data_IF_718525173221
#
_entry.id   IF_718525173221
#
_cell.length_a   1.000
_cell.length_b   1.000
_cell.length_c   1.000
_cell.angle_alpha   90.00
_cell.angle_beta   90.00
_cell.angle_gamma   90.00
#
_symmetry.space_group_name_H-M   'P 1'
#
loop_
_entity.id
_entity.type
_entity.pdbx_description
1 polymer ?
#
# COMPACT_ATOMS: atom_id res chain seq x y z
N UNK A 1 9.23 -7.66 51.89
CA UNK A 1 8.79 -6.77 51.80
C UNK A 1 9.23 -5.61 50.41
N UNK A 2 9.94 -6.37 49.51
CA UNK A 2 10.47 -5.73 48.57
C UNK A 2 10.55 -6.40 47.32
N UNK A 3 9.44 -7.12 47.02
CA UNK A 3 9.32 -7.52 45.75
C UNK A 3 8.15 -7.05 44.36
N UNK A 4 7.31 -5.98 45.34
CA UNK A 4 5.77 -5.78 44.82
C UNK A 4 6.19 -4.22 43.82
N UNK A 5 7.54 -3.99 44.31
CA UNK A 5 7.44 -1.93 43.67
C UNK A 5 8.02 -2.13 42.34
N UNK A 6 8.58 -3.24 42.06
CA UNK A 6 9.23 -3.27 40.61
C UNK A 6 8.58 -3.94 39.32
N UNK A 7 7.26 -4.48 39.54
CA UNK A 7 6.23 -5.08 38.96
C UNK A 7 5.47 -3.60 38.08
N UNK A 8 5.59 -3.02 39.36
CA UNK A 8 4.07 -1.45 38.78
C UNK A 8 4.89 -1.12 37.93
N UNK A 9 6.02 -0.80 37.97
CA UNK A 9 7.10 0.26 36.91
C UNK A 9 7.10 0.08 35.98
N UNK A 10 7.55 -1.21 35.87
CA UNK A 10 7.39 -2.22 34.56
C UNK A 10 6.26 -2.12 33.18
N UNK A 11 5.21 -2.21 34.25
CA UNK A 11 3.84 -2.06 33.83
C UNK A 11 3.49 -0.94 33.73
N UNK A 12 3.34 0.53 34.08
CA UNK A 12 3.39 1.61 33.58
C UNK A 12 3.88 1.97 32.36
N UNK A 13 5.25 1.63 32.54
CA UNK A 13 6.21 1.51 31.23
C UNK A 13 5.29 0.74 30.14
N UNK A 14 5.22 0.14 30.53
CA UNK A 14 4.44 -0.53 28.88
C UNK A 14 3.16 -0.85 28.64
N UNK A 15 2.16 -0.01 29.44
CA UNK A 15 1.46 0.99 29.04
C UNK A 15 1.62 2.26 28.08
N UNK A 16 2.35 2.88 28.89
CA UNK A 16 2.81 4.48 28.06
C UNK A 16 3.61 3.81 26.70
N UNK A 17 4.32 2.79 26.60
CA UNK A 17 4.69 2.09 25.46
C UNK A 17 3.76 1.65 24.18
N UNK A 18 2.65 0.87 24.71
CA UNK A 18 1.47 0.53 23.81
C UNK A 18 0.89 1.77 23.85
N UNK A 19 0.64 2.59 24.50
CA UNK A 19 -0.40 3.75 24.12
C UNK A 19 0.43 4.58 23.28
N UNK A 20 1.49 4.46 23.16
CA UNK A 20 2.60 5.36 21.69
C UNK A 20 2.21 4.12 20.56
N UNK A 21 2.10 2.82 20.57
CA UNK A 21 1.44 2.45 19.30
C UNK A 21 0.25 2.36 19.11
N UNK A 22 -0.93 2.35 19.66
CA UNK A 22 -2.08 2.66 19.59
C UNK A 22 -1.96 4.01 19.16
N UNK A 23 -1.51 5.59 19.49
CA UNK A 23 -1.31 6.78 19.45
C UNK A 23 -1.08 6.54 18.04
N UNK A 24 0.14 6.06 17.24
CA UNK A 24 0.44 5.93 15.93
C UNK A 24 -1.11 5.11 14.65
N UNK A 25 -1.19 4.25 15.78
CA UNK A 25 -2.56 3.90 15.03
C UNK A 25 -3.82 4.56 15.01
N UNK A 26 -3.95 5.45 16.06
CA UNK A 26 -4.88 6.79 16.17
C UNK A 26 -4.32 8.25 15.75
N UNK A 27 -3.24 8.30 15.44
CA UNK A 27 -2.79 9.49 15.31
C UNK A 27 -2.91 10.12 13.59
N UNK A 28 -3.19 8.63 12.78
CA UNK A 28 -3.98 8.53 11.30
C UNK A 28 -5.02 8.94 11.71
N UNK A 29 -5.68 8.74 12.69
CA UNK A 29 -7.52 9.71 13.03
C UNK A 29 -7.59 10.87 13.91
N UNK A 30 -6.60 11.19 14.40
CA UNK A 30 -6.79 12.48 15.89
C UNK A 30 -5.80 13.68 15.55
N UNK A 31 -6.45 14.57 14.40
CA UNK A 31 -5.89 15.72 15.41
C UNK A 31 -6.32 16.22 16.21
N UNK A 32 -5.37 17.53 16.45
CA UNK A 32 -5.62 18.01 18.49
C UNK A 32 -6.95 18.40 18.41
N UNK A 33 -7.30 18.17 19.43
CA UNK A 33 -8.47 18.67 20.03
C UNK A 33 -8.42 20.24 20.41
N UNK A 34 -9.09 20.99 19.44
CA UNK A 34 -9.72 22.36 19.78
C UNK A 34 -10.92 22.21 20.81
N UNK A 35 -10.43 22.96 21.89
CA UNK A 35 -11.26 23.25 23.38
C UNK A 35 -12.87 23.45 23.25
N UNK A 36 -13.60 23.44 21.71
CA UNK A 36 -14.64 23.70 21.77
C UNK A 36 -14.96 21.77 20.96
N UNK A 37 -15.89 21.64 22.02
CA UNK A 37 -16.79 20.21 22.04
C UNK A 37 -16.86 19.72 20.81
N UNK A 38 -16.97 18.28 20.77
CA UNK A 38 -16.65 18.02 19.13
C UNK A 38 -17.55 18.95 17.93
N UNK A 39 -17.08 19.35 17.19
CA UNK A 39 -18.64 20.53 16.00
C UNK A 39 -19.17 18.93 15.29
N UNK A 40 -20.17 19.18 14.73
CA UNK A 40 -21.21 18.52 14.19
C UNK A 40 -20.11 18.20 12.76
N UNK A 41 -19.42 18.81 11.88
CA UNK A 41 -18.78 18.71 11.09
C UNK A 41 -17.43 19.22 11.43
N UNK A 42 -16.56 18.68 10.57
CA UNK A 42 -14.78 19.55 10.57
C UNK A 42 -14.34 19.12 9.24
N UNK A 43 -14.27 19.68 9.07
CA UNK A 43 -13.11 19.90 7.36
C UNK A 43 -11.73 20.28 7.22
N UNK A 44 -10.75 19.35 6.38
CA UNK A 44 -9.41 19.24 6.67
C UNK A 44 -9.26 19.32 5.87
N UNK A 45 -7.85 19.48 5.21
CA UNK A 45 -7.37 19.71 3.31
C UNK A 45 -5.94 19.56 4.21
N UNK A 46 -5.47 19.60 2.57
CA UNK A 46 -3.75 19.84 2.33
C UNK A 46 -4.17 20.34 0.62
N UNK A 47 -3.25 21.09 0.28
CA UNK A 47 -2.66 21.65 -0.99
C UNK A 47 -1.03 21.51 -1.04
N UNK A 48 -0.55 20.20 -2.13
CA UNK A 48 0.65 20.40 -2.30
C UNK A 48 1.48 20.31 -3.36
N UNK A 49 2.34 20.43 -3.46
CA UNK A 49 3.43 21.22 -4.74
C UNK A 49 4.58 20.06 -4.79
N UNK A 50 4.33 19.13 -5.73
CA UNK A 50 5.57 17.95 -5.48
C UNK A 50 6.33 18.61 -7.24
N UNK A 51 7.33 18.21 -7.24
CA UNK A 51 8.71 18.19 -8.52
C UNK A 51 9.31 16.45 -7.83
N UNK A 52 9.57 15.82 -9.50
CA UNK A 52 10.42 15.67 -9.79
C UNK A 52 11.49 15.60 -10.84
N UNK A 53 12.72 15.55 -10.82
CA UNK A 53 13.64 15.55 -11.83
C UNK A 53 14.51 13.95 -12.01
N UNK A 54 14.11 13.15 -12.80
CA UNK A 54 14.54 12.47 -13.53
C UNK A 54 16.12 12.87 -14.04
N UNK A 55 16.97 12.33 -13.54
CA UNK A 55 18.42 12.74 -13.67
C UNK A 55 19.03 11.84 -14.48
N UNK A 56 18.34 10.23 -14.69
CA UNK A 56 19.46 8.96 -15.01
C UNK A 56 18.30 8.50 -16.43
N UNK A 57 17.33 9.32 -16.21
CA UNK A 57 16.45 8.52 -18.01
C UNK A 57 17.03 8.82 -18.72
N UNK A 58 17.01 7.42 -19.94
CA UNK A 58 18.13 7.61 -21.01
C UNK A 58 16.40 8.60 -21.67
N UNK A 59 17.21 9.51 -23.14
CA UNK A 59 16.32 10.38 -24.05
C UNK A 59 15.86 9.29 -25.19
N UNK A 60 15.17 9.41 -25.81
CA UNK A 60 15.05 8.36 -26.94
C UNK A 60 14.47 7.22 -27.46
N UNK A 61 12.89 7.12 -26.65
CA UNK A 61 11.91 5.90 -26.37
C UNK A 61 11.20 5.71 -27.72
N UNK A 62 11.20 4.26 -27.97
CA UNK A 62 10.18 4.36 -29.39
C UNK A 62 9.07 4.59 -29.53
N UNK A 63 8.11 4.45 -28.18
CA UNK A 63 6.82 4.27 -27.73
C UNK A 63 7.02 6.07 -26.73
N UNK A 64 7.58 7.10 -27.59
CA UNK A 64 7.19 8.31 -26.87
C UNK A 64 7.62 8.25 -25.52
N UNK A 65 8.13 8.10 -25.04
CA UNK A 65 8.18 8.58 -23.50
C UNK A 65 9.63 9.76 -23.33
N UNK A 66 9.35 11.11 -22.55
CA UNK A 66 10.40 11.76 -22.60
C UNK A 66 10.24 11.87 -20.74
N UNK A 67 11.05 11.76 -20.44
CA UNK A 67 10.65 11.94 -18.82
C UNK A 67 12.29 12.31 -17.94
N UNK A 68 13.08 12.29 -18.73
CA UNK A 68 14.02 12.78 -18.63
C UNK A 68 14.44 14.30 -18.20
N UNK A 69 14.67 14.74 -17.23
CA UNK A 69 14.75 15.95 -16.58
C UNK A 69 13.36 16.52 -15.57
N UNK A 70 12.97 17.56 -16.21
CA UNK A 70 11.58 17.23 -15.01
C UNK A 70 10.34 16.55 -15.53
N UNK A 71 10.72 15.64 -14.56
CA UNK A 71 9.23 14.38 -14.81
C UNK A 71 8.20 14.61 -14.01
N UNK A 72 8.31 15.11 -13.18
CA UNK A 72 6.63 15.78 -12.80
C UNK A 72 7.00 17.13 -12.06
N UNK A 73 5.80 17.49 -12.16
CA UNK A 73 5.38 18.99 -11.68
C UNK A 73 3.59 19.36 -11.18
N UNK A 74 3.52 18.57 -9.97
CA UNK A 74 2.34 18.02 -9.63
C UNK A 74 1.69 18.92 -8.59
N UNK A 75 0.42 19.83 -9.00
CA UNK A 75 -0.08 20.38 -8.05
C UNK A 75 -1.46 19.49 -7.58
N UNK A 76 -1.65 19.42 -6.20
CA UNK A 76 -2.61 18.59 -5.72
C UNK A 76 -3.31 19.30 -4.47
N UNK A 77 -4.41 19.02 -4.57
CA UNK A 77 -5.70 19.23 -3.17
C UNK A 77 -6.30 17.94 -2.83
N UNK A 78 -6.23 17.61 -1.58
CA UNK A 78 -6.98 16.60 -0.62
C UNK A 78 -7.78 17.56 0.28
N UNK A 79 -9.00 16.85 0.34
CA UNK A 79 -9.87 17.59 1.38
C UNK A 79 -10.65 16.49 1.86
N UNK A 80 -10.82 16.70 3.14
CA UNK A 80 -11.79 15.87 3.83
C UNK A 80 -12.49 16.20 4.83
N UNK A 81 -13.90 15.79 4.99
CA UNK A 81 -15.36 16.24 5.42
C UNK A 81 -15.61 14.81 6.57
N UNK A 82 -15.04 15.34 7.68
CA UNK A 82 -15.61 14.59 8.71
C UNK A 82 -17.07 14.89 9.41
N UNK A 83 -18.11 14.21 9.39
CA UNK A 83 -19.28 14.12 10.02
C UNK A 83 -19.48 13.36 11.33
N UNK A 84 -19.91 14.75 12.51
CA UNK A 84 -20.60 13.53 13.74
C UNK A 84 -21.79 13.42 13.79
N UNK A 85 -22.59 12.58 13.82
CA UNK A 85 -23.69 12.29 13.92
C UNK A 85 -24.09 11.71 15.05
N UNK A 86 -25.93 11.82 15.35
CA UNK A 86 -26.50 11.58 16.54
C UNK A 86 -25.99 10.21 17.04
N UNK A 87 -25.96 9.57 17.97
CA UNK A 87 -26.00 8.24 18.73
C UNK A 87 -24.47 7.69 18.43
N UNK A 88 -23.29 8.45 18.05
CA UNK A 88 -21.81 7.60 17.89
C UNK A 88 -21.88 7.24 16.29
N UNK A 89 -22.67 7.69 15.53
CA UNK A 89 -22.15 7.16 14.03
C UNK A 89 -21.78 8.61 13.71
N UNK A 90 -20.59 8.29 12.80
CA UNK A 90 -19.74 9.05 11.85
C UNK A 90 -19.93 8.52 10.74
N UNK A 91 -19.53 10.03 9.92
CA UNK A 91 -19.27 9.67 8.29
C UNK A 91 -18.40 10.42 8.09
N UNK A 92 -17.09 10.08 6.51
CA UNK A 92 -16.32 10.81 6.36
C UNK A 92 -16.54 11.11 4.77
N UNK A 93 -16.48 11.62 4.11
CA UNK A 93 -16.22 11.69 2.65
C UNK A 93 -14.84 12.87 2.60
N UNK A 94 -14.14 12.54 1.82
CA UNK A 94 -12.72 13.08 1.15
C UNK A 94 -12.47 12.33 -0.38
N UNK A 95 -11.82 13.44 -1.00
CA UNK A 95 -11.29 13.19 -2.30
C UNK A 95 -10.24 13.95 -2.62
N UNK A 96 -9.26 13.45 -3.38
CA UNK A 96 -8.17 14.24 -3.71
C UNK A 96 -8.47 15.00 -5.80
N UNK A 97 -7.58 15.59 -6.05
CA UNK A 97 -7.81 15.92 -7.03
C UNK A 97 -6.26 16.66 -7.69
N UNK A 98 -5.44 16.26 -8.42
CA UNK A 98 -4.29 16.67 -9.14
C UNK A 98 -4.00 17.29 -10.13
N UNK A 99 -2.78 17.94 -11.25
CA UNK A 99 -2.44 18.28 -11.98
C UNK A 99 -1.16 18.52 -12.64
N UNK A 100 -0.62 17.64 -13.19
CA UNK A 100 0.62 17.63 -13.31
C UNK A 100 0.73 18.48 -14.80
N UNK A 101 1.49 19.84 -14.44
CA UNK A 101 2.13 20.60 -15.53
C UNK A 101 3.65 20.22 -15.74
N UNK A 102 4.00 19.11 -15.93
CA UNK A 102 5.37 18.50 -16.62
C UNK A 102 5.32 17.99 -18.43
N UNK A 103 4.19 17.61 -18.01
CA UNK A 103 3.15 17.09 -19.63
C UNK A 103 3.33 18.25 -20.43
N UNK A 104 2.66 19.00 -19.99
CA UNK A 104 2.37 20.42 -20.54
C UNK A 104 3.96 20.79 -20.80
N UNK A 105 4.83 21.45 -20.15
CA UNK A 105 6.00 22.09 -20.03
C UNK A 105 6.81 21.43 -21.09
N UNK A 106 6.92 19.50 -21.43
CA UNK A 106 7.79 18.88 -21.76
C UNK A 106 6.63 19.05 -23.35
N UNK A 107 5.78 19.05 -23.70
CA UNK A 107 4.55 18.94 -24.46
C UNK A 107 4.35 18.14 -24.82
N UNK A 108 2.91 17.70 -24.89
CA UNK A 108 2.09 16.63 -24.65
C UNK A 108 2.22 15.26 -26.09
N UNK A 109 2.63 15.98 -26.87
CA UNK A 109 2.82 15.21 -28.10
C UNK A 109 4.11 14.16 -28.07
N UNK A 110 4.64 14.06 -26.74
CA UNK A 110 6.12 13.30 -26.47
C UNK A 110 5.28 12.21 -25.73
N UNK A 111 4.16 12.41 -25.61
CA UNK A 111 3.48 10.97 -24.37
C UNK A 111 2.66 10.71 -25.27
N UNK A 112 2.65 9.43 -24.45
CA UNK A 112 1.10 8.36 -25.33
C UNK A 112 -0.24 8.97 -25.00
N UNK A 113 -1.42 8.81 -25.42
CA UNK A 113 -2.57 9.24 -24.98
C UNK A 113 -2.71 8.82 -23.37
N UNK A 114 -2.43 6.78 -23.75
CA UNK A 114 -3.08 6.15 -22.09
C UNK A 114 -2.02 6.74 -21.11
N UNK A 115 -0.90 7.61 -21.41
CA UNK A 115 0.14 8.61 -20.21
C UNK A 115 -0.83 9.53 -20.14
N UNK A 116 -0.58 10.34 -20.77
CA UNK A 116 -1.39 11.98 -20.11
C UNK A 116 -3.30 11.28 -19.71
N UNK A 117 -3.93 10.40 -20.25
CA UNK A 117 -5.48 10.11 -19.55
C UNK A 117 -5.14 9.35 -18.05
N UNK A 118 -4.17 9.03 -17.33
CA UNK A 118 -4.00 8.67 -16.24
C UNK A 118 -2.85 9.39 -15.62
N UNK A 119 -1.96 9.93 -15.91
CA UNK A 119 -1.07 10.76 -15.13
C UNK A 119 -0.95 11.95 -15.32
N UNK A 120 -1.46 12.75 -16.47
CA UNK A 120 -2.01 14.26 -16.21
C UNK A 120 -2.55 15.26 -15.07
N UNK A 121 -3.64 14.75 -14.95
CA UNK A 121 -4.67 15.06 -13.74
C UNK A 121 -5.79 14.10 -13.75
N UNK A 122 -6.07 14.10 -12.33
CA UNK A 122 -7.14 13.23 -11.97
C UNK A 122 -8.17 14.36 -10.82
N UNK A 123 -9.15 13.24 -10.85
CA UNK A 123 -10.09 13.60 -9.51
C UNK A 123 -10.83 12.61 -9.17
N UNK A 124 -10.67 12.21 -8.09
CA UNK A 124 -11.27 11.13 -7.56
C UNK A 124 -11.93 11.42 -6.07
N UNK A 125 -12.97 10.13 -5.67
CA UNK A 125 -13.59 10.52 -4.23
C UNK A 125 -12.43 9.43 -3.47
N UNK A 126 -11.87 9.43 -2.45
CA UNK A 126 -11.60 8.48 -1.78
C UNK A 126 -11.72 7.88 -0.74
N UNK A 127 -12.20 8.20 -0.04
CA UNK A 127 -12.95 7.66 1.75
C UNK A 127 -14.59 8.21 1.64
N UNK A 128 -15.34 7.37 1.62
CA UNK A 128 -16.85 8.08 1.44
C UNK A 128 -18.03 6.47 2.47
N UNK A 129 -17.48 7.20 3.92
CA UNK A 129 -18.44 6.17 4.48
C UNK A 129 -19.22 6.38 5.42
N UNK A 130 -20.01 5.60 6.36
CA UNK A 130 -20.46 5.89 7.15
C UNK A 130 -20.06 4.40 8.91
N UNK A 131 -20.44 5.02 9.58
CA UNK A 131 -19.83 4.00 10.91
C UNK A 131 -20.24 4.31 11.95
N UNK A 132 -21.23 2.70 12.94
CA UNK A 132 -21.97 3.57 14.09
C UNK A 132 -21.70 1.95 14.40
N UNK A 133 -22.11 2.14 16.07
CA UNK A 133 -22.86 0.93 16.56
C UNK A 133 -24.20 0.68 16.16
N UNK A 134 -24.24 -0.76 16.05
CA UNK A 134 -25.37 -1.41 15.35
C UNK A 134 -26.08 -1.80 16.52
N UNK A 135 -25.37 -2.30 17.84
CA UNK A 135 -25.50 -3.32 19.27
C UNK A 135 -24.22 -2.68 20.27
N UNK A 136 -24.52 -2.76 21.23
CA UNK A 136 -23.03 -1.87 22.24
C UNK A 136 -21.74 -3.17 21.80
N UNK A 137 -22.17 -4.16 21.26
CA UNK A 137 -20.82 -5.37 21.04
C UNK A 137 -20.68 -5.25 19.55
N UNK A 138 -21.23 -4.74 18.52
CA UNK A 138 -21.14 -5.01 16.97
C UNK A 138 -21.14 -3.65 16.76
N UNK A 139 -20.33 -3.18 15.87
CA UNK A 139 -20.15 -2.11 14.45
C UNK A 139 -20.33 -2.95 13.48
N UNK A 140 -21.20 -1.46 12.61
CA UNK A 140 -20.59 -1.52 11.26
C UNK A 140 -19.98 -0.35 10.62
N UNK A 141 -19.25 -0.61 10.09
CA UNK A 141 -18.83 0.90 8.74
C UNK A 141 -18.89 0.15 7.01
N UNK A 142 -19.40 1.17 6.44
CA UNK A 142 -20.02 0.85 5.47
C UNK A 142 -19.85 2.03 4.37
N UNK A 143 -19.14 1.57 2.97
CA UNK A 143 -18.79 2.61 2.75
C UNK A 143 -17.75 2.47 1.41
N UNK A 144 -17.01 3.05 0.59
CA UNK A 144 -15.72 3.29 0.11
C UNK A 144 -14.94 3.32 1.59
N UNK A 145 -13.59 2.39 1.65
CA UNK A 145 -13.05 2.35 2.76
C UNK A 145 -11.83 1.81 2.54
N UNK A 146 -10.62 1.98 3.30
CA UNK A 146 -9.36 0.94 3.47
C UNK A 146 -9.62 0.45 4.43
N UNK A 147 -8.93 -1.03 4.64
CA UNK A 147 -8.75 -1.86 5.66
C UNK A 147 -7.04 -2.48 5.63
N UNK A 148 -6.69 -2.06 6.26
CA UNK A 148 -4.99 -2.46 6.59
C UNK A 148 -4.97 -3.86 7.60
N UNK A 149 -4.49 -5.28 6.71
CA UNK A 149 -4.60 -6.58 7.70
C UNK A 149 -3.00 -6.68 8.04
N UNK A 150 -2.19 -5.57 7.02
CA UNK A 150 -0.62 -6.12 7.40
C UNK A 150 -0.13 -5.61 8.66
N UNK A 151 1.10 -6.11 8.74
CA UNK A 151 1.98 -6.16 10.20
C UNK A 151 3.54 -5.37 9.58
N UNK A 152 3.55 -5.55 8.29
CA UNK A 152 4.66 -4.74 7.52
C UNK A 152 4.39 -3.87 6.76
N UNK A 153 4.94 -2.35 6.93
CA UNK A 153 4.78 -1.50 6.77
C UNK A 153 5.24 -1.07 4.89
N UNK A 154 5.82 -2.43 4.98
CA UNK A 154 6.73 -1.72 3.10
C UNK A 154 5.99 -3.17 2.46
N UNK A 155 6.03 -4.34 2.80
CA UNK A 155 5.86 -5.68 2.54
C UNK A 155 4.27 -5.54 2.67
N UNK A 156 3.47 -6.52 1.74
CA UNK A 156 2.02 -7.56 2.05
C UNK A 156 2.20 -8.86 1.74
N UNK A 157 1.70 -9.27 3.09
CA UNK A 157 1.40 -10.83 2.74
C UNK A 157 0.16 -10.92 2.77
N UNK A 158 -0.78 -10.65 4.11
CA UNK A 158 -2.16 -10.63 4.26
C UNK A 158 -3.17 -10.26 4.37
N UNK A 159 -2.53 -8.52 3.47
CA UNK A 159 -3.11 -7.72 3.37
C UNK A 159 -3.77 -7.10 2.11
N UNK A 160 -4.53 -8.28 1.88
CA UNK A 160 -5.11 -8.52 0.14
C UNK A 160 -6.65 -7.15 -0.16
N UNK A 161 -7.16 -6.67 0.47
CA UNK A 161 -8.66 -6.69 0.50
C UNK A 161 -8.60 -4.95 -0.64
N UNK A 162 -7.48 -4.39 -0.19
CA UNK A 162 -7.40 -2.55 -0.95
C UNK A 162 -6.51 -2.93 -1.79
N UNK A 163 -6.95 -3.12 -3.16
CA UNK A 163 -5.54 -2.61 -4.82
C UNK A 163 -4.79 -1.37 -4.13
N UNK A 164 -3.36 -1.07 -5.08
CA UNK A 164 -2.66 -0.26 -4.71
C UNK A 164 -2.61 0.67 -6.15
N UNK A 165 -2.33 1.76 -5.65
CA UNK A 165 -1.65 2.48 -7.21
C UNK A 165 -0.08 2.46 -7.00
N UNK A 166 0.32 1.71 -7.91
CA UNK A 166 1.94 1.31 -8.08
C UNK A 166 2.33 2.18 -9.28
N UNK A 167 1.49 2.68 -10.31
CA UNK A 167 1.86 4.31 -10.88
C UNK A 167 2.96 4.45 -10.71
N UNK A 168 3.83 4.88 -9.59
CA UNK A 168 5.19 5.86 -9.23
C UNK A 168 5.47 4.85 -8.11
N UNK A 169 6.32 3.57 -8.27
CA UNK A 169 7.06 2.76 -7.54
C UNK A 169 8.22 3.71 -6.97
N UNK A 170 8.45 3.21 -5.49
CA UNK A 170 9.30 4.14 -4.64
C UNK A 170 8.95 5.29 -4.32
N UNK A 171 8.44 6.26 -5.14
CA UNK A 171 7.98 7.66 -4.79
C UNK A 171 6.85 8.06 -3.54
N UNK A 172 6.17 6.94 -3.52
CA UNK A 172 4.81 7.05 -2.40
C UNK A 172 5.59 6.28 -1.20
N UNK A 173 4.80 6.47 0.10
CA UNK A 173 5.13 5.81 0.66
C UNK A 173 3.47 4.42 0.72
N UNK A 174 3.76 2.94 1.86
CA UNK A 174 2.60 2.13 0.94
C UNK A 174 1.35 2.53 1.62
N UNK A 175 1.70 3.14 2.72
CA UNK A 175 0.46 3.62 3.48
C UNK A 175 -0.77 4.60 2.60
N UNK A 176 -0.11 5.50 1.75
CA UNK A 176 -0.70 6.27 0.76
C UNK A 176 -1.12 5.52 -0.41
N UNK A 177 -0.51 4.15 -1.23
CA UNK A 177 -0.36 3.90 -2.32
C UNK A 177 -2.31 2.81 -2.26
N UNK A 178 -2.74 2.85 -0.89
CA UNK A 178 -4.16 1.76 -0.74
C UNK A 178 -5.33 2.29 -1.60
N UNK A 179 -5.75 1.87 -2.39
CA UNK A 179 -7.10 2.77 -3.27
C UNK A 179 -8.40 2.13 -2.22
N UNK A 180 -9.24 2.86 -1.65
CA UNK A 180 -10.54 2.46 -1.34
C UNK A 180 -11.34 1.84 -2.15
N UNK A 181 -12.03 1.07 -1.47
CA UNK A 181 -13.17 0.23 -2.18
C UNK A 181 -14.27 0.35 -1.27
N UNK A 182 -15.29 -0.10 -1.62
CA UNK A 182 -16.69 0.10 -1.36
C UNK A 182 -17.33 -1.50 -0.72
N UNK A 183 -16.74 -1.53 0.48
CA UNK A 183 -17.01 -2.91 1.12
C UNK A 183 -18.06 -2.08 2.53
N UNK A 184 -18.72 -3.37 3.20
CA UNK A 184 -19.62 -3.62 4.52
C UNK A 184 -18.81 -3.98 5.16
N UNK A 185 -18.21 -3.63 6.51
CA UNK A 185 -17.10 -4.24 7.62
C UNK A 185 -18.27 -4.43 8.65
N UNK A 186 -18.21 -5.67 9.28
CA UNK A 186 -19.18 -5.88 10.75
C UNK A 186 -18.13 -6.30 11.51
N UNK A 187 -17.86 -5.65 13.18
CA UNK A 187 -17.02 -5.83 13.53
C UNK A 187 -17.60 -6.53 15.05
N UNK A 188 -17.59 -7.67 15.69
CA UNK A 188 -17.99 -8.15 17.30
C UNK A 188 -17.24 -8.53 17.64
N UNK A 189 -17.56 -7.47 19.01
CA UNK A 189 -16.31 -7.90 20.20
C UNK A 189 -16.53 -8.70 21.60
N UNK A 190 -15.80 -9.69 21.84
CA UNK A 190 -15.94 -10.15 22.93
C UNK A 190 -14.71 -10.76 23.50
N UNK A 191 -14.52 -9.61 24.97
CA UNK A 191 -13.35 -9.63 25.87
C UNK A 191 -12.21 -9.23 25.00
N UNK A 192 -11.07 -9.84 24.87
CA UNK A 192 -10.24 -9.24 24.00
C UNK A 192 -10.07 -10.02 22.26
N UNK A 193 -11.31 -10.53 22.00
CA UNK A 193 -11.38 -10.92 21.15
C UNK A 193 -12.54 -10.10 19.99
N UNK A 194 -11.96 -9.81 18.66
CA UNK A 194 -12.88 -9.41 17.73
C UNK A 194 -13.38 -10.11 16.70
N UNK A 195 -14.55 -10.54 16.09
CA UNK A 195 -14.21 -11.26 14.93
C UNK A 195 -14.81 -9.79 13.92
N UNK A 196 -14.22 -9.89 12.67
CA UNK A 196 -14.31 -9.29 11.50
C UNK A 196 -14.63 -9.83 10.64
N UNK A 197 -15.94 -9.45 9.98
CA UNK A 197 -16.73 -9.54 8.91
C UNK A 197 -16.91 -9.10 7.67
N UNK A 198 -16.16 -9.07 6.48
CA UNK A 198 -16.01 -8.32 5.55
C UNK A 198 -16.68 -8.50 4.35
N UNK A 199 -17.57 -7.40 3.49
CA UNK A 199 -18.26 -7.83 2.13
C UNK A 199 -17.59 -7.03 1.17
N UNK A 200 -16.80 -7.10 0.49
CA UNK A 200 -16.03 -5.88 -0.43
C UNK A 200 -17.37 -6.14 -2.02
N UNK A 201 -18.01 -5.10 -2.50
CA UNK A 201 -18.79 -4.59 -3.51
C UNK A 201 -18.42 -4.36 -4.69
N UNK A 202 -17.33 -3.42 -4.62
CA UNK A 202 -16.73 -2.71 -5.78
C UNK A 202 -15.49 -3.28 -6.06
N UNK A 203 -15.60 -4.36 -7.35
CA UNK A 203 -14.20 -4.89 -8.19
C UNK A 203 -13.42 -4.43 -8.55
N UNK A 204 -11.97 -3.78 -8.30
CA UNK A 204 -10.67 -2.41 -8.34
C UNK A 204 -9.69 -3.67 -7.98
N UNK A 205 -8.76 -3.21 -9.14
CA UNK A 205 -7.43 -3.76 -9.23
C UNK A 205 -6.21 -2.78 -8.96
N UNK A 206 -5.23 -3.21 -8.57
CA UNK A 206 -4.00 -2.49 -8.36
C UNK A 206 -4.09 -1.60 -10.31
N UNK A 207 -3.77 -0.07 -9.75
CA UNK A 207 -3.00 1.00 -10.74
C UNK A 207 -2.01 1.02 -10.90
N UNK A 208 -0.82 0.07 -12.04
CA UNK A 208 -0.05 -0.29 -12.71
C UNK A 208 0.11 0.52 -13.83
N UNK A 209 1.32 0.87 -14.21
CA UNK A 209 2.11 2.01 -15.01
C UNK A 209 1.41 1.78 -16.42
N UNK A 210 1.05 2.78 -16.92
CA UNK A 210 -0.19 2.27 -18.38
C UNK A 210 1.27 2.52 -19.26
N UNK A 211 0.51 2.21 -20.81
CA UNK A 211 1.25 2.50 -21.44
C UNK A 211 1.83 3.51 -21.98
N UNK A 212 3.66 3.29 -22.35
CA UNK A 212 4.17 5.01 -22.46
C UNK A 212 4.10 5.64 -21.31
N UNK A 213 3.79 5.49 -19.91
CA UNK A 213 4.05 6.20 -18.75
C UNK A 213 5.73 6.03 -18.22
N UNK A 214 6.33 6.68 -17.35
CA UNK A 214 7.33 6.90 -17.13
C UNK A 214 7.90 4.91 -16.55
N UNK A 215 7.19 4.47 -15.93
CA UNK A 215 7.74 3.06 -15.01
C UNK A 215 7.46 2.01 -16.01
N UNK A 216 6.47 2.05 -17.37
CA UNK A 216 6.06 0.80 -17.93
C UNK A 216 6.77 0.06 -18.35
N UNK A 217 7.01 -1.19 -18.11
CA UNK A 217 8.69 -1.68 -18.21
C UNK A 217 8.45 -2.49 -19.96
N UNK A 218 7.39 -2.28 -20.99
CA UNK A 218 8.13 -2.80 -22.20
C UNK A 218 7.36 -1.86 -23.10
N UNK A 219 7.69 -2.01 -24.61
CA UNK A 219 7.22 -1.53 -25.90
C UNK A 219 6.69 -1.74 -26.54
N UNK A 220 5.61 -2.54 -25.70
CA UNK A 220 4.18 -2.90 -26.24
C UNK A 220 2.84 -2.85 -25.48
N UNK A 221 1.74 -2.38 -26.48
CA UNK A 221 0.82 -1.96 -25.76
C UNK A 221 0.27 -3.72 -24.95
N UNK A 222 0.13 -3.57 -23.56
CA UNK A 222 -0.89 -4.70 -22.65
C UNK A 222 -1.95 -5.43 -23.60
N UNK A 223 -2.10 -6.64 -23.38
CA UNK A 223 -4.02 -7.29 -23.90
C UNK A 223 -5.02 -6.51 -23.52
N UNK A 224 -5.96 -5.97 -24.16
CA UNK A 224 -7.04 -5.67 -23.13
C UNK A 224 -7.76 -6.66 -22.12
N UNK A 225 -7.86 -6.04 -20.80
CA UNK A 225 -8.06 -6.58 -19.62
C UNK A 225 -9.30 -7.25 -19.36
N UNK A 226 -9.83 -7.99 -19.18
CA UNK A 226 -11.30 -8.32 -18.39
C UNK A 226 -11.83 -8.34 -17.07
N UNK A 227 -12.21 -6.90 -16.77
CA UNK A 227 -12.39 -6.23 -15.19
C UNK A 227 -13.89 -6.84 -15.04
N UNK A 228 -14.01 -7.64 -14.13
CA UNK A 228 -15.40 -8.85 -13.49
C UNK A 228 -16.22 -7.15 -12.98
N UNK A 229 -17.75 -7.42 -13.31
CA UNK A 229 -18.44 -6.20 -12.99
C UNK A 229 -18.80 -5.83 -11.71
N UNK A 230 -18.74 -4.99 -10.60
CA UNK A 230 -19.37 -4.65 -9.78
C UNK A 230 -20.45 -5.86 -9.04
N UNK A 231 -20.11 -6.25 -7.83
CA UNK A 231 -21.10 -7.04 -6.62
C UNK A 231 -21.46 -8.26 -7.03
N UNK A 232 -22.98 -8.67 -6.78
CA UNK A 232 -23.64 -10.18 -7.01
C UNK A 232 -22.16 -11.27 -7.35
N UNK A 233 -22.14 -12.18 -7.69
CA UNK A 233 -21.43 -13.59 -7.66
C UNK A 233 -19.66 -12.71 -7.64
N UNK A 234 -19.32 -12.06 -8.19
CA UNK A 234 -18.52 -11.00 -8.30
C UNK A 234 -17.70 -9.98 -6.49
N UNK A 235 -18.76 -10.31 -5.81
CA UNK A 235 -18.48 -10.02 -4.42
C UNK A 235 -17.43 -10.56 -3.90
N UNK A 236 -16.25 -10.07 -3.30
CA UNK A 236 -15.36 -10.75 -2.08
C UNK A 236 -15.68 -10.85 -1.04
N UNK A 237 -15.27 -11.92 -0.39
CA UNK A 237 -15.69 -12.12 0.93
C UNK A 237 -14.16 -12.19 2.12
N UNK A 238 -14.36 -11.66 3.05
CA UNK A 238 -13.17 -12.06 4.04
C UNK A 238 -13.74 -11.78 5.80
N UNK A 239 -13.00 -12.52 6.32
CA UNK A 239 -13.11 -12.54 7.72
C UNK A 239 -11.65 -12.74 8.72
N UNK A 240 -11.84 -12.06 9.82
CA UNK A 240 -10.63 -12.35 10.45
C UNK A 240 -10.85 -12.32 12.14
N UNK A 241 -10.36 -12.74 12.55
CA UNK A 241 -10.68 -13.39 14.04
C UNK A 241 -9.54 -12.37 14.60
N UNK A 242 -9.43 -11.31 15.72
CA UNK A 242 -8.45 -10.90 16.29
C UNK A 242 -7.96 -10.66 17.71
N UNK A 243 -7.01 -11.37 18.30
CA UNK A 243 -6.91 -10.99 19.80
C UNK A 243 -5.90 -10.70 20.00
N UNK A 244 -6.51 -9.90 21.47
CA UNK A 244 -4.85 -7.86 21.92
C UNK A 244 -5.30 -8.66 23.20
N UNK A 245 -3.73 -8.57 23.21
CA UNK A 245 -3.38 -9.35 24.86
C UNK A 245 -1.88 -8.26 25.49
N UNK A 246 -1.95 -8.06 26.95
CA UNK A 246 -0.54 -7.32 26.96
C UNK A 246 0.41 -7.63 26.58
N UNK A 247 0.75 -6.93 25.68
CA UNK A 247 2.46 -6.57 24.65
C UNK A 247 2.67 -7.90 23.77
N UNK A 248 1.18 -8.36 23.47
CA UNK A 248 1.30 -9.37 21.86
C UNK A 248 -0.03 -8.98 21.49
N UNK A 249 -0.18 -9.68 20.12
CA UNK A 249 -1.75 -9.82 19.46
C UNK A 249 -1.71 -10.71 18.54
N UNK A 250 -2.50 -11.48 18.08
CA UNK A 250 -2.69 -12.28 17.30
C UNK A 250 -3.74 -12.71 16.37
N UNK A 251 -3.70 -12.61 14.87
CA UNK A 251 -4.95 -12.50 14.20
C UNK A 251 -4.89 -13.28 13.20
N UNK A 252 -6.56 -14.43 12.68
CA UNK A 252 -5.99 -15.58 11.69
C UNK A 252 -7.33 -14.45 10.66
N UNK A 253 -6.78 -14.83 9.66
CA UNK A 253 -7.54 -14.66 8.33
C UNK A 253 -7.89 -15.37 7.54
N UNK A 254 -9.31 -15.57 6.78
CA UNK A 254 -9.54 -15.92 5.27
C UNK A 254 -9.77 -14.88 4.58
N UNK A 255 -9.71 -15.10 3.43
CA UNK A 255 -10.29 -14.25 2.34
C UNK A 255 -10.49 -14.85 0.88
N UNK A 256 -11.56 -14.53 0.48
CA UNK A 256 -11.88 -14.86 -1.33
C UNK A 256 -12.19 -13.47 -2.21
N UNK A 257 -11.36 -13.33 -2.76
CA UNK A 257 -10.99 -12.00 -3.45
C UNK A 257 -10.48 -12.63 -4.84
N UNK A 258 -10.87 -11.40 -5.83
CA UNK A 258 -9.64 -11.48 -7.23
C UNK A 258 -8.09 -11.47 -6.92
N UNK A 259 -7.47 -11.83 -7.52
CA UNK A 259 -5.84 -11.46 -7.90
C UNK A 259 -5.68 -9.81 -8.08
N UNK A 260 -5.41 -9.31 -7.73
CA UNK A 260 -4.71 -7.94 -8.05
C UNK A 260 -4.03 -7.60 -9.12
N UNK A 261 -3.26 -8.98 -9.60
CA UNK A 261 -2.28 -9.22 -10.81
C UNK A 261 -2.80 -10.33 -12.03
N UNK A 262 -3.09 -9.19 -13.07
CA UNK A 262 -3.75 -10.01 -13.77
C UNK A 262 -2.85 -11.19 -14.60
N UNK A 263 -3.14 -12.41 -15.25
CA UNK A 263 -2.32 -12.98 -15.80
C UNK A 263 -3.26 -12.93 -17.48
N UNK A 264 -2.43 -13.39 -18.38
CA UNK A 264 -2.49 -13.72 -19.73
C UNK A 264 -3.42 -14.99 -20.21
N UNK A 265 -4.60 -14.67 -20.68
CA UNK A 265 -5.46 -15.98 -21.20
C UNK A 265 -5.21 -15.78 -22.49
N UNK A 266 -5.66 -16.86 -23.26
CA UNK A 266 -6.18 -17.04 -24.77
C UNK A 266 -7.81 -17.49 -24.80
N UNK A 267 -8.41 -16.25 -24.86
CA UNK A 267 -9.61 -16.27 -24.87
C UNK A 267 -10.68 -16.68 -26.88
N UNK A 268 -11.33 -17.59 -26.87
CA UNK A 268 -11.75 -17.90 -27.80
C UNK A 268 -12.37 -16.54 -28.62
N UNK A 269 -12.02 -16.38 -29.88
CA UNK A 269 -12.48 -15.57 -30.67
C UNK A 269 -13.65 -16.15 -31.76
N UNK A 270 -14.80 -15.11 -31.50
CA UNK A 270 -16.14 -15.49 -32.59
C UNK A 270 -15.71 -15.91 -34.02
N UNK A 271 -14.50 -15.21 -34.60
CA UNK A 271 -14.16 -15.50 -36.01
C UNK A 271 -12.06 -15.34 -35.69
N UNK A 272 -11.70 -16.45 -35.74
CA UNK A 272 -9.97 -16.00 -35.96
C UNK A 272 -9.53 -16.61 -34.97
N UNK A 273 -8.42 -16.82 -34.78
CA UNK A 273 -7.77 -17.52 -34.09
C UNK A 273 -8.17 -16.71 -32.45
N UNK A 274 -7.87 -17.30 -31.83
CA UNK A 274 -7.91 -16.67 -29.87
C UNK A 274 -7.21 -15.44 -29.74
N UNK A 275 -7.56 -14.95 -28.88
CA UNK A 275 -6.78 -13.51 -28.82
C UNK A 275 -6.48 -13.80 -27.63
N UNK A 276 -5.02 -13.00 -27.14
CA UNK A 276 -4.73 -12.49 -25.78
C UNK A 276 -5.71 -11.62 -24.59
N UNK A 277 -5.46 -11.46 -24.08
CA UNK A 277 -6.92 -11.10 -22.90
C UNK A 277 -5.89 -11.09 -21.28
N UNK A 278 -6.15 -9.80 -20.34
CA UNK A 278 -5.99 -10.24 -19.55
C UNK A 278 -7.06 -10.63 -18.30
N UNK A 279 -6.65 -11.59 -17.60
CA UNK A 279 -7.76 -12.08 -16.40
C UNK A 279 -7.64 -11.79 -15.31
N UNK A 280 -8.37 -11.96 -14.13
CA UNK A 280 -7.62 -11.90 -12.75
C UNK A 280 -8.23 -12.95 -11.91
N UNK A 281 -7.96 -13.93 -11.56
CA UNK A 281 -7.57 -15.40 -10.76
C UNK A 281 -8.64 -15.17 -9.68
N UNK A 282 -9.43 -16.17 -9.53
CA UNK A 282 -10.15 -15.94 -7.83
C UNK A 282 -9.48 -17.03 -7.08
N UNK A 283 -8.91 -15.74 -6.07
CA UNK A 283 -8.67 -16.64 -4.56
C UNK A 283 -8.61 -16.95 -3.41
N UNK A 284 -8.67 -18.14 -2.69
CA UNK A 284 -8.78 -18.03 -1.34
C UNK A 284 -7.77 -17.78 -1.03
N UNK A 285 -7.29 -17.10 0.13
CA UNK A 285 -6.39 -16.88 1.65
C UNK A 285 -7.24 -17.47 2.67
N UNK A 286 -5.79 -18.24 3.15
CA UNK A 286 -5.65 -18.41 5.26
C UNK A 286 -4.70 -18.12 5.41
N UNK A 287 -4.39 -16.95 6.90
CA UNK A 287 -3.46 -16.30 6.75
C UNK A 287 -3.54 -15.91 8.69
N UNK A 288 -2.27 -15.88 8.79
CA UNK A 288 -2.28 -15.89 10.06
C UNK A 288 -0.94 -14.64 10.35
N UNK A 289 -0.94 -13.86 11.40
CA UNK A 289 -0.09 -12.87 12.11
C UNK A 289 -0.04 -12.20 13.56
N UNK A 290 0.93 -11.81 13.96
CA UNK A 290 0.92 -11.39 14.98
C UNK A 290 1.83 -10.51 15.31
N UNK A 291 1.94 -9.77 16.25
CA UNK A 291 3.37 -8.90 17.21
C UNK A 291 3.50 -9.69 18.77
N UNK A 292 4.52 -9.38 18.63
CA UNK A 292 5.24 -9.22 20.10
C UNK A 292 5.98 -8.26 20.71
N UNK A 293 5.96 -7.44 21.67
CA UNK A 293 6.56 -5.96 22.12
C UNK A 293 7.34 -6.94 23.37
N UNK A 294 8.35 -5.81 23.16
CA UNK A 294 9.61 -6.70 24.14
C UNK A 294 10.94 -5.75 24.54
N UNK A 295 10.26 -4.61 25.46
CA UNK A 295 10.86 -4.16 25.76
C UNK A 295 11.12 -2.68 24.21
N UNK A 296 12.48 -2.65 23.92
CA UNK A 296 12.57 -1.58 22.28
C UNK A 296 12.24 -2.29 21.59
N UNK A 297 11.77 -3.51 21.23
CA UNK A 297 11.75 -4.23 20.24
C UNK A 297 10.19 -4.95 20.10
N UNK A 298 10.14 -4.75 18.98
CA UNK A 298 8.70 -5.50 18.15
C UNK A 298 8.97 -6.61 17.35
N UNK A 299 8.69 -7.32 17.65
CA UNK A 299 8.62 -8.74 16.38
C UNK A 299 7.35 -8.87 15.98
N UNK A 300 7.62 -9.10 14.23
CA UNK A 300 6.35 -9.26 13.53
C UNK A 300 6.41 -9.96 12.79
N UNK A 301 5.61 -11.13 12.82
CA UNK A 301 5.64 -12.30 11.56
C UNK A 301 3.65 -12.62 11.06
N UNK A 302 4.38 -13.02 10.21
CA UNK A 302 2.97 -12.96 8.87
C UNK A 302 3.14 -14.29 8.45
N UNK A 303 2.04 -15.37 8.22
CA UNK A 303 2.09 -16.20 7.02
C UNK A 303 0.74 -16.46 6.44
N UNK A 304 0.71 -16.64 5.27
CA UNK A 304 -0.38 -17.00 4.26
C UNK A 304 -0.13 -17.94 3.44
N UNK A 305 -1.65 -19.10 2.74
CA UNK A 305 -1.61 -19.59 2.16
C UNK A 305 -2.66 -19.31 1.09
N UNK A 306 -2.26 -19.19 -0.20
CA UNK A 306 -2.72 -19.14 -1.24
C UNK A 306 -3.16 -20.06 -2.39
N UNK A 307 -4.81 -20.11 -3.05
CA UNK A 307 -5.12 -21.50 -3.40
C UNK A 307 -5.84 -21.10 -4.73
N UNK A 308 -5.95 -20.68 -6.20
CA UNK A 308 -6.27 -20.57 -6.89
C UNK A 308 -5.32 -19.89 -8.13
N UNK A 309 -4.07 -19.46 -7.97
CA UNK A 309 -3.30 -19.12 -8.74
C UNK A 309 -3.30 -19.53 -10.24
N UNK A 310 -3.16 -18.54 -11.29
CA UNK A 310 -3.82 -19.29 -12.56
C UNK A 310 -2.14 -18.35 -13.69
N UNK A 311 -2.25 -19.07 -14.33
CA UNK A 311 -0.66 -19.00 -15.49
C UNK A 311 -0.65 -19.30 -16.63
N UNK A 312 -0.58 -18.17 -17.41
CA UNK A 312 -0.68 -18.53 -19.07
C UNK A 312 -0.13 -19.84 -19.25
N UNK A 313 1.51 -20.30 -19.02
CA UNK A 313 2.12 -21.63 -19.43
C UNK A 313 1.23 -22.71 -18.87
N UNK A 314 0.67 -22.29 -17.98
CA UNK A 314 -0.07 -23.59 -16.79
C UNK A 314 -1.74 -23.33 -17.55
N UNK A 315 -2.19 -23.25 -18.08
CA UNK A 315 -3.53 -22.84 -18.07
C UNK A 315 -4.48 -23.93 -17.99
N UNK A 316 -5.16 -23.93 -16.67
CA UNK A 316 -5.60 -24.68 -16.13
C UNK A 316 -5.01 -26.09 -15.16
N UNK A 317 -4.54 -25.76 -14.62
CA UNK A 317 -3.30 -26.15 -13.98
C UNK A 317 -3.33 -24.85 -12.68
N UNK A 318 -4.25 -24.86 -11.66
CA UNK A 318 -3.65 -24.18 -10.54
C UNK A 318 -2.62 -24.22 -9.77
N UNK A 319 -2.02 -23.00 -9.27
CA UNK A 319 -1.11 -23.51 -8.29
C UNK A 319 -1.29 -23.03 -7.02
N UNK A 320 -0.62 -23.14 -6.45
CA UNK A 320 -0.48 -23.13 -4.30
C UNK A 320 0.48 -22.15 -4.11
N UNK A 321 0.67 -21.14 -2.75
CA UNK A 321 1.90 -20.51 -2.66
C UNK A 321 1.93 -20.01 -1.17
N UNK A 322 2.74 -20.70 -0.62
CA UNK A 322 3.12 -19.60 0.77
C UNK A 322 4.24 -18.54 0.82
N UNK A 323 3.59 -17.76 1.92
CA UNK A 323 3.80 -16.26 1.72
C UNK A 323 4.53 -16.25 3.19
N UNK A 324 5.45 -16.02 3.74
CA UNK A 324 6.07 -16.41 5.12
C UNK A 324 7.16 -14.95 5.64
N UNK A 325 6.20 -13.89 6.39
CA UNK A 325 7.16 -12.90 6.37
C UNK A 325 8.01 -13.17 8.42
N UNK A 326 9.18 -12.73 8.24
CA UNK A 326 9.49 -12.35 9.70
C UNK A 326 9.68 -10.55 9.79
N UNK A 327 9.43 -9.58 10.28
CA UNK A 327 10.12 -8.40 10.78
C UNK A 327 10.12 -8.27 12.29
N UNK A 328 11.69 -7.46 11.84
CA UNK A 328 12.10 -6.28 13.31
C UNK A 328 11.94 -5.45 13.75
N UNK A 329 11.21 -4.69 14.64
CA UNK A 329 11.53 -3.28 14.71
C UNK A 329 12.06 -3.01 16.23
N UNK A 330 12.91 -1.79 16.02
CA UNK A 330 13.51 -1.53 17.35
C UNK A 330 13.41 0.18 17.50
N UNK A 331 13.21 0.61 18.28
CA UNK A 331 12.88 2.19 18.98
C UNK A 331 13.48 2.37 20.28
N UNK A 332 14.62 1.33 20.44
CA UNK A 332 15.62 1.71 21.99
C UNK A 332 16.36 3.05 21.53
N UNK A 333 16.71 3.81 20.58
CA UNK A 333 17.38 5.16 20.46
C UNK A 333 16.45 6.34 20.37
N UNK A 334 16.70 7.12 21.01
CA UNK A 334 15.80 8.44 20.99
C UNK A 334 15.91 9.49 19.22
N UNK A 335 14.15 9.27 19.36
CA UNK A 335 13.76 9.77 18.16
C UNK A 335 14.43 8.92 17.02
N UNK A 336 14.27 7.72 17.18
CA UNK A 336 15.05 6.58 16.05
C UNK A 336 14.37 5.34 16.19
N UNK A 337 13.81 5.03 14.90
CA UNK A 337 13.32 3.71 14.08
C UNK A 337 13.87 2.93 13.53
N UNK A 338 14.06 1.58 13.68
CA UNK A 338 14.99 0.55 12.55
C UNK A 338 14.20 -0.24 12.33
N UNK A 339 13.77 -0.83 11.38
CA UNK A 339 12.90 -1.81 11.07
C UNK A 339 13.70 -2.88 10.19
N UNK A 340 13.35 -3.89 9.71
CA UNK A 340 13.76 -4.68 8.78
C UNK A 340 12.54 -5.99 8.50
N UNK A 341 12.04 -6.13 7.36
CA UNK A 341 11.38 -6.72 7.23
C UNK A 341 11.46 -7.88 6.18
N UNK A 342 11.60 -9.06 5.69
CA UNK A 342 12.08 -10.08 5.47
C UNK A 342 10.87 -11.17 4.94
N UNK A 343 10.28 -11.51 3.95
CA UNK A 343 9.53 -12.22 2.80
C UNK A 343 9.94 -13.07 1.92
N UNK A 344 9.35 -14.30 2.86
CA UNK A 344 9.61 -15.37 1.46
C UNK A 344 8.50 -15.96 0.95
N UNK A 345 8.14 -15.73 -0.36
CA UNK A 345 7.18 -16.61 -1.05
C UNK A 345 7.60 -17.69 -2.23
N UNK A 346 6.68 -19.22 -1.63
CA UNK A 346 6.98 -20.37 -2.13
C UNK A 346 6.30 -20.55 -2.94
N UNK A 347 5.97 -21.33 -3.98
CA UNK A 347 5.19 -21.92 -5.05
C UNK A 347 5.06 -23.22 -4.73
N UNK A 348 4.02 -24.06 -4.79
CA UNK A 348 4.09 -25.28 -4.75
C UNK A 348 3.73 -26.12 -5.73
N UNK A 349 4.06 -27.38 -6.04
CA UNK A 349 4.54 -27.79 -7.47
C UNK A 349 4.36 -26.98 -8.40
N UNK A 350 5.59 -25.83 -8.50
CA UNK A 350 6.16 -24.97 -9.60
C UNK A 350 7.04 -26.22 -10.91
N UNK A 351 6.46 -25.34 -11.80
CA UNK A 351 7.00 -25.91 -13.30
C UNK A 351 7.92 -24.69 -13.58
N UNK A 352 9.16 -25.00 -14.29
CA UNK A 352 10.47 -24.06 -14.65
C UNK A 352 10.01 -22.82 -15.80
N UNK A 353 8.49 -23.67 -16.50
CA UNK A 353 8.60 -22.69 -17.93
C UNK A 353 7.82 -21.79 -17.12
N UNK A 354 7.14 -21.39 -15.71
CA UNK A 354 6.91 -19.62 -15.11
C UNK A 354 7.84 -19.27 -15.14
N UNK A 355 9.50 -19.50 -15.24
CA UNK A 355 10.45 -18.84 -14.93
C UNK A 355 10.41 -17.97 -16.36
N UNK A 356 9.72 -18.10 -17.47
CA UNK A 356 9.71 -17.21 -18.77
C UNK A 356 8.56 -16.38 -18.94
N UNK A 357 8.85 -15.98 -20.21
CA UNK A 357 7.72 -14.77 -20.66
C UNK A 357 6.47 -15.59 -20.91
N UNK A 358 5.66 -15.38 -20.57
CA UNK A 358 5.07 -14.42 -20.21
C UNK A 358 4.69 -14.43 -18.94
N UNK A 359 5.09 -14.96 -17.72
CA UNK A 359 4.71 -15.38 -16.70
C UNK A 359 6.03 -14.66 -15.89
N UNK A 360 7.00 -14.98 -15.80
CA UNK A 360 8.32 -14.35 -15.23
C UNK A 360 8.42 -14.39 -13.49
N UNK A 361 7.69 -15.89 -12.98
CA UNK A 361 7.21 -15.91 -11.69
C UNK A 361 8.78 -17.30 -11.53
N UNK A 362 9.28 -16.52 -10.16
CA UNK A 362 10.14 -17.58 -9.31
C UNK A 362 9.54 -18.91 -8.63
N UNK A 363 10.37 -19.75 -8.23
CA UNK A 363 9.91 -21.02 -7.55
C UNK A 363 9.95 -20.41 -5.75
N UNK A 364 10.99 -19.80 -5.71
CA UNK A 364 10.96 -19.11 -4.03
C UNK A 364 11.94 -17.37 -4.32
N UNK A 365 10.86 -16.86 -3.89
CA UNK A 365 11.47 -15.26 -3.94
C UNK A 365 11.14 -14.47 -2.83
N UNK A 366 12.25 -13.81 -2.57
CA UNK A 366 12.45 -13.10 -1.71
C UNK A 366 12.34 -12.08 -1.62
N UNK A 367 11.74 -10.99 -0.57
CA UNK A 367 12.00 -9.80 -0.33
C UNK A 367 12.25 -9.28 0.68
N UNK A 368 13.08 -8.01 0.88
CA UNK A 368 13.30 -7.71 2.23
C UNK A 368 13.51 -5.68 1.76
N UNK A 369 12.95 -5.48 2.89
CA UNK A 369 12.58 -3.87 3.15
C UNK A 369 13.19 -3.80 4.79
N UNK A 370 14.14 -2.78 4.51
CA UNK A 370 15.17 -1.88 5.32
C UNK A 370 14.41 -0.62 5.61
N UNK A 371 13.72 -0.50 6.95
CA UNK A 371 13.46 1.31 6.86
C UNK A 371 14.25 1.68 8.36
N UNK A 372 14.73 3.11 7.82
CA UNK A 372 15.17 3.56 8.93
C UNK A 372 15.13 5.59 9.40
N UNK A 373 14.31 5.49 9.76
CA UNK A 373 13.73 6.46 10.64
C UNK A 373 14.32 7.46 11.45
N UNK A 374 14.68 8.95 11.81
CA UNK A 374 14.97 9.31 12.85
C UNK A 374 14.21 10.97 12.40
N UNK A 375 14.61 11.13 13.74
CA UNK A 375 13.87 12.99 14.10
C UNK A 375 14.93 14.10 14.60
N UNK A 376 15.04 15.14 14.20
CA UNK A 376 15.46 16.33 14.74
C UNK A 376 15.16 17.48 15.35
N UNK A 377 15.14 18.37 15.40
CA UNK A 377 15.29 19.30 16.16
C UNK A 377 13.36 19.66 16.95
N UNK A 378 13.34 18.62 17.84
CA UNK A 378 12.15 18.42 18.20
C UNK A 378 10.95 17.91 17.49
N UNK A 379 11.25 16.74 16.85
CA UNK A 379 10.49 16.09 15.01
C UNK A 379 10.37 17.30 14.40
N UNK A 380 10.46 18.55 14.10
CA UNK A 380 10.71 19.29 13.00
C UNK A 380 11.49 18.68 11.99
N UNK A 381 12.35 17.90 12.08
CA UNK A 381 12.80 17.62 10.74
C UNK A 381 13.04 15.71 10.79
N UNK A 382 12.28 15.31 10.13
CA UNK A 382 12.35 13.84 9.63
C UNK A 382 13.00 13.63 8.25
N UNK A 383 13.82 12.32 9.25
CA UNK A 383 14.78 11.87 7.49
C UNK A 383 14.81 10.32 7.65
N UNK A 384 14.59 9.57 6.46
CA UNK A 384 13.55 7.82 6.59
C UNK A 384 14.62 7.97 5.22
N UNK A 385 15.32 6.75 5.61
CA UNK A 385 16.00 6.00 4.49
C UNK A 385 15.24 4.53 4.51
N UNK A 386 14.57 4.52 3.22
CA UNK A 386 13.84 3.04 2.71
C UNK A 386 14.52 2.21 1.57
N UNK A 387 14.82 1.09 1.64
CA UNK A 387 15.17 -0.07 0.56
C UNK A 387 14.68 -1.16 0.47
N UNK A 388 14.02 -1.40 -0.76
CA UNK A 388 13.23 -2.65 -0.50
C UNK A 388 13.76 -3.32 -2.09
N UNK A 389 14.61 -4.62 -2.02
CA UNK A 389 15.08 -5.51 -2.50
C UNK A 389 15.04 -6.83 -2.95
N UNK A 390 14.75 -6.84 -3.93
CA UNK A 390 14.27 -8.59 -4.29
C UNK A 390 14.84 -9.68 -4.79
N UNK A 391 14.91 -10.82 -5.04
CA UNK A 391 15.88 -11.77 -5.22
C UNK A 391 17.00 -12.44 -3.94
N UNK A 392 17.42 -13.91 -4.31
CA UNK A 392 18.23 -14.20 -3.39
C UNK A 392 19.67 -14.54 -4.24
N UNK A 393 20.38 -13.87 -4.03
CA UNK A 393 20.90 -13.14 -3.00
C UNK A 393 21.05 -11.69 -3.45
N UNK A 394 19.68 -10.95 -4.03
CA UNK A 394 19.40 -9.61 -3.82
C UNK A 394 19.53 -9.03 -5.50
N UNK A 395 19.50 -10.18 -6.28
CA UNK A 395 19.29 -10.15 -8.07
C UNK A 395 18.65 -9.47 -8.72
N UNK A 396 17.26 -9.99 -7.99
CA UNK A 396 15.96 -9.67 -8.43
C UNK A 396 15.70 -7.74 -8.55
N UNK A 397 16.77 -7.35 -8.53
CA UNK A 397 16.47 -5.68 -8.55
C UNK A 397 15.63 -5.08 -7.25
N UNK A 398 15.45 -3.73 -7.30
CA UNK A 398 14.42 -2.83 -6.38
C UNK A 398 14.63 -1.46 -6.48
N UNK A 399 14.73 -1.09 -5.27
CA UNK A 399 14.88 0.60 -5.08
C UNK A 399 15.26 0.85 -4.06
N UNK A 400 15.93 1.78 -3.52
CA UNK A 400 16.61 3.05 -2.27
C UNK A 400 15.80 4.24 -2.73
N UNK A 401 15.35 4.56 -1.34
CA UNK A 401 14.59 6.11 -0.99
C UNK A 401 15.36 6.66 0.29
N UNK A 402 16.07 7.95 0.04
CA UNK A 402 16.35 8.46 0.99
C UNK A 402 15.29 10.17 1.13
N UNK A 403 14.30 10.27 2.20
CA UNK A 403 13.55 11.76 2.24
C UNK A 403 14.19 12.46 3.54
N UNK A 404 13.66 13.30 3.60
CA UNK A 404 14.04 14.53 4.48
C UNK A 404 12.13 15.29 4.70
N UNK A 405 11.94 15.58 5.54
CA UNK A 405 10.73 16.02 5.73
C UNK A 405 11.27 17.51 6.75
N UNK A 406 10.99 18.26 6.70
CA UNK A 406 10.80 19.52 7.86
C UNK A 406 9.52 20.61 7.93
N UNK A 407 9.33 20.59 8.54
CA UNK A 407 8.21 21.34 9.72
C UNK A 407 8.29 22.45 9.33
N UNK A 408 8.63 23.82 8.60
CA UNK A 408 8.88 25.28 8.57
C UNK A 408 7.92 25.59 8.95
N UNK A 409 6.47 25.92 8.83
CA UNK A 409 5.58 25.89 10.44
C UNK A 409 4.41 25.21 10.52
N UNK A 410 3.94 25.45 11.35
CA UNK A 410 2.12 24.08 12.13
C UNK A 410 1.64 23.52 11.23
N UNK A 411 1.60 24.47 9.76
CA UNK A 411 1.05 24.21 8.45
C UNK A 411 1.99 23.64 7.35
N UNK A 412 2.96 24.13 7.38
CA UNK A 412 3.81 24.09 6.33
C UNK A 412 4.97 23.19 6.05
N UNK A 413 4.70 22.02 5.77
CA UNK A 413 5.73 21.19 5.33
C UNK A 413 6.43 21.28 4.58
N UNK A 414 8.00 21.31 4.11
CA UNK A 414 8.63 21.16 3.21
C UNK A 414 9.51 19.91 2.94
N UNK A 415 9.52 19.03 1.45
CA UNK A 415 10.33 17.67 1.78
C UNK A 415 10.97 17.97 0.50
N UNK A 416 11.89 16.71 0.74
CA UNK A 416 12.67 16.46 -0.56
C UNK A 416 13.72 15.16 -0.52
N UNK A 417 13.58 14.22 -1.51
CA UNK A 417 14.76 13.44 -1.26
C UNK A 417 15.58 13.12 -2.54
N UNK A 418 16.14 11.74 -2.56
CA UNK A 418 16.60 10.91 -4.07
C UNK A 418 15.91 9.38 -4.04
N UNK A 419 15.44 9.41 -5.49
CA UNK A 419 15.29 7.50 -5.22
C UNK A 419 16.28 7.20 -5.92
N UNK A 420 16.75 5.54 -6.18
CA UNK A 420 18.05 5.48 -6.67
C UNK A 420 16.96 4.09 -7.31
N UNK A 421 17.00 3.17 -8.35
CA UNK A 421 16.29 2.25 -8.52
C UNK A 421 17.47 1.25 -9.52
N UNK A 422 17.50 -0.16 -8.79
CA UNK A 422 18.23 -0.92 -9.15
C UNK A 422 17.74 -1.70 -10.20
N UNK A 423 18.64 -2.19 -11.41
CA UNK A 423 17.94 -3.52 -12.16
C UNK A 423 18.57 -4.93 -11.47
N UNK A 424 17.98 -5.81 -12.48
CA UNK A 424 18.13 -6.94 -11.75
C UNK A 424 17.38 -8.10 -12.64
N UNK A 425 17.34 -9.16 -12.00
CA UNK A 425 16.27 -10.16 -12.90
C UNK A 425 14.98 -10.24 -13.00
N UNK A 426 14.50 -9.34 -12.48
CA UNK A 426 13.15 -9.26 -13.00
C UNK A 426 12.88 -7.91 -13.70
N UNK A 427 12.17 -8.29 -15.13
CA UNK A 427 12.08 -7.38 -16.18
C UNK A 427 11.70 -6.16 -15.59
N UNK A 428 10.84 -5.80 -14.76
CA UNK A 428 10.28 -4.64 -14.72
C UNK A 428 11.61 -3.55 -13.46
N UNK A 429 12.14 -4.28 -12.71
CA UNK A 429 13.20 -3.59 -11.91
C UNK A 429 14.34 -3.36 -13.24
N UNK A 430 14.56 -4.30 -14.44
CA UNK A 430 15.68 -4.38 -15.08
C UNK A 430 15.15 -2.73 -16.30
N UNK A 431 13.99 -3.20 -16.56
CA UNK A 431 13.50 -1.65 -17.36
C UNK A 431 13.10 -0.60 -16.19
N UNK A 432 13.45 0.00 -15.19
CA UNK A 432 13.36 0.70 -14.64
C UNK A 432 14.52 1.30 -13.84
N UNK A 433 15.63 0.62 -14.25
CA UNK A 433 17.18 0.95 -13.63
C UNK A 433 17.51 1.99 -13.94
N UNK A 434 17.34 2.79 -14.81
CA UNK A 434 17.69 4.44 -15.25
C UNK A 434 16.61 5.69 -14.46
N UNK A 435 15.95 5.18 -13.74
CA UNK A 435 14.69 6.14 -13.33
C UNK A 435 15.08 6.54 -11.98
N UNK A 436 16.90 6.84 -11.82
CA UNK A 436 16.96 7.46 -10.54
C UNK A 436 16.86 8.90 -10.73
N UNK A 437 16.34 9.76 -9.85
CA UNK A 437 15.78 10.88 -9.63
C UNK A 437 15.84 11.98 -8.36
N UNK A 438 15.79 12.97 -8.40
CA UNK A 438 15.62 14.28 -7.15
C UNK A 438 14.15 13.97 -7.27
N UNK A 439 13.48 14.05 -5.77
CA UNK A 439 11.84 14.77 -5.60
C UNK A 439 12.03 15.88 -4.57
N UNK A 440 10.99 16.63 -4.49
CA UNK A 440 10.63 17.98 -3.57
C UNK A 440 9.22 17.92 -3.43
N UNK A 441 9.02 18.67 -1.82
CA UNK A 441 7.30 18.47 -1.97
C UNK A 441 7.49 19.63 -1.16
N UNK A 442 6.18 20.56 -1.41
CA UNK A 442 5.60 21.87 -0.65
C UNK A 442 4.82 20.98 -0.03
N UNK A 443 4.09 21.14 1.04
CA UNK A 443 2.45 20.77 1.64
C UNK A 443 2.02 22.07 2.66
N UNK A 444 0.94 22.14 2.48
CA UNK A 444 0.08 23.32 3.09
C UNK A 444 -1.04 22.51 3.75
N UNK A 445 -1.15 22.30 5.08
CA UNK A 445 -2.55 21.74 5.38
C UNK A 445 -2.96 22.38 6.45
N UNK A 446 -4.45 22.59 6.35
CA UNK A 446 -5.81 23.43 6.76
C UNK A 446 -6.75 22.87 7.29
#
# INVERSE_FOLDING_TARGET
MCLCAHTSRAQEELDDLLEGFEDELEEIITDQPSDAGPGLWELTGDLSVSASYAYAHTHSDPIKREYRGLAALRTQLRLQLDLNLPRDWRARVSGRGFYDSAYRIQGRRNFTDEALDTSEDELEFQEIWLQGSLLPQLDLKFGRQIVNWGRSETIRVIDVLNPLDNREPGLVDIEDLRLPVVMTKLDYYHGPWTLTGIAVHETRFDENPDFGSEFFPIAVPPPPENTPGNGGSNTEWAAALTGIFSGWDVSLHWARFFDDTAHLELVPAAIGPPRPQLEHARLTMLGASGNYAMGNWLLKAEAAYFDGLEYFVLAGDDKTRWDIMGGLEYAGFDDTTISLDVVRRHISGFDSRLENDPDFVENNRVETAFRYTTEFMNSRLRATYLATIFGTPFDGGGFMRLSCDYELRDALTVGGGIVLYMGGDFPTFEANRKNDRLFFTAKYSF
#
